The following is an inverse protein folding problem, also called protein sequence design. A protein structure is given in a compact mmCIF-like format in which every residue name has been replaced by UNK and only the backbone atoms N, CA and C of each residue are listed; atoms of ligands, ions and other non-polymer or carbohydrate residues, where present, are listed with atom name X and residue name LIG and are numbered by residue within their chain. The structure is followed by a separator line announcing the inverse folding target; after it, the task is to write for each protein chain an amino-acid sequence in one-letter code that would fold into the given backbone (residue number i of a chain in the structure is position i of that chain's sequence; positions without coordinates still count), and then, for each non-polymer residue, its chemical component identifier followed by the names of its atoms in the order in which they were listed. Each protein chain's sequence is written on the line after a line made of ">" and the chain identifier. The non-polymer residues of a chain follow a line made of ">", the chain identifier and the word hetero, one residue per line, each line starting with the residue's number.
data_IF_459517910356
#
_entry.id   IF_459517910356
#
_cell.length_a   1.000
_cell.length_b   1.000
_cell.length_c   1.000
_cell.angle_alpha   90.00
_cell.angle_beta   90.00
_cell.angle_gamma   90.00
#
_symmetry.space_group_name_H-M   'P 1'
#
loop_
_entity.id
_entity.type
_entity.pdbx_description
1 polymer ?
#
# COMPACT_ATOMS: atom_id res chain seq x y z
N UNK A 1 0.50 -18.02 0.06
CA UNK A 1 -0.76 -18.55 -0.21
C UNK A 1 -2.02 -17.50 -0.07
N UNK A 2 -2.96 -17.61 -0.94
CA UNK A 2 -3.87 -16.95 -0.51
C UNK A 2 -5.68 -17.41 -0.27
N UNK A 3 -5.81 -16.51 0.40
CA UNK A 3 -7.35 -17.29 1.55
C UNK A 3 -8.24 -16.26 0.51
N UNK A 4 -9.50 -16.73 -0.08
CA UNK A 4 -10.75 -16.12 0.18
C UNK A 4 -12.25 -16.57 0.71
N UNK A 5 -12.72 -15.84 1.53
CA UNK A 5 -14.27 -16.43 1.80
C UNK A 5 -15.13 -15.42 1.58
N UNK A 6 -16.23 -15.74 1.60
CA UNK A 6 -17.15 -14.76 1.14
C UNK A 6 -17.43 -13.11 2.13
N UNK A 7 -16.48 -13.31 3.38
CA UNK A 7 -16.86 -12.40 4.52
C UNK A 7 -15.36 -12.11 4.42
N UNK A 8 -14.04 -12.54 3.88
CA UNK A 8 -13.13 -12.23 4.01
C UNK A 8 -11.79 -12.83 2.70
N UNK A 9 -10.69 -11.84 2.84
CA UNK A 9 -9.29 -12.11 2.37
C UNK A 9 -8.59 -11.69 2.77
N UNK A 10 -7.43 -13.09 2.73
CA UNK A 10 -6.28 -12.87 3.23
C UNK A 10 -4.95 -13.67 2.96
N UNK A 11 -3.78 -13.12 2.55
CA UNK A 11 -2.91 -13.23 2.17
C UNK A 11 -2.16 -13.67 2.83
N UNK A 12 -1.23 -15.01 3.16
CA UNK A 12 0.06 -15.70 3.79
C UNK A 12 1.22 -15.79 2.86
N UNK A 13 2.52 -14.94 3.73
CA UNK A 13 3.62 -14.80 2.92
C UNK A 13 4.73 -15.40 3.95
N UNK A 14 5.28 -16.62 3.22
CA UNK A 14 6.17 -17.17 4.40
C UNK A 14 7.50 -16.11 4.24
N UNK A 15 8.15 -16.31 5.41
CA UNK A 15 9.46 -15.44 6.12
C UNK A 15 10.32 -16.49 6.45
N UNK A 16 11.53 -15.74 6.67
CA UNK A 16 12.72 -16.52 7.03
C UNK A 16 12.23 -17.21 8.62
N UNK A 17 13.28 -18.51 9.35
CA UNK A 17 13.32 -19.02 10.50
C UNK A 17 11.84 -19.30 11.09
N UNK A 18 10.74 -19.76 10.16
CA UNK A 18 9.41 -20.21 10.08
C UNK A 18 8.31 -19.08 10.52
N UNK A 19 9.19 -17.59 9.64
CA UNK A 19 8.44 -16.86 10.15
C UNK A 19 7.01 -16.40 8.71
N UNK A 20 5.88 -15.74 9.38
CA UNK A 20 4.88 -15.65 8.23
C UNK A 20 4.39 -14.35 8.36
N UNK A 21 3.96 -13.39 7.01
CA UNK A 21 3.15 -12.31 7.05
C UNK A 21 1.98 -12.63 6.80
N UNK A 22 1.00 -12.17 7.22
CA UNK A 22 -0.16 -12.45 7.02
C UNK A 22 -0.92 -10.85 6.95
N UNK A 23 -1.04 -10.48 5.61
CA UNK A 23 -2.34 -9.17 5.27
C UNK A 23 -3.44 -9.53 5.05
N UNK A 24 -4.15 -9.04 5.54
CA UNK A 24 -5.74 -8.83 5.35
C UNK A 24 -6.52 -7.75 5.38
N UNK A 25 -7.92 -7.99 4.97
CA UNK A 25 -8.97 -6.76 4.94
C UNK A 25 -9.51 -6.86 6.35
N UNK A 26 -9.73 -6.09 6.80
CA UNK A 26 -10.29 -5.76 8.05
C UNK A 26 -11.56 -4.78 8.22
N UNK A 27 -13.00 -4.99 8.65
CA UNK A 27 -13.73 -4.16 8.79
C UNK A 27 -14.31 -3.31 9.55
N UNK A 28 -13.62 -3.95 10.71
CA UNK A 28 -13.87 -2.82 11.79
C UNK A 28 -13.33 -1.28 12.19
N UNK A 29 -13.96 -0.67 12.55
CA UNK A 29 -13.92 0.91 12.58
C UNK A 29 -13.69 1.91 13.33
N UNK A 30 -13.41 0.80 14.54
CA UNK A 30 -12.44 1.28 15.79
C UNK A 30 -11.28 1.94 15.62
N UNK A 31 -10.97 3.17 16.42
CA UNK A 31 -9.68 3.45 16.42
C UNK A 31 -8.51 2.63 17.18
N UNK A 32 -8.33 2.50 17.85
CA UNK A 32 -7.74 1.60 18.63
C UNK A 32 -8.18 -0.31 18.47
N UNK A 33 -7.06 -0.78 17.92
CA UNK A 33 -7.38 -2.26 17.85
C UNK A 33 -5.96 -2.80 18.21
N UNK A 34 -6.36 -3.64 19.26
CA UNK A 34 -5.36 -4.82 20.09
C UNK A 34 -5.85 -6.41 19.53
N UNK A 35 -4.30 -6.14 19.82
CA UNK A 35 -3.70 -8.60 18.57
C UNK A 35 -4.82 -8.95 18.74
N UNK A 36 -5.33 -9.23 19.79
CA UNK A 36 -6.77 -10.14 20.89
C UNK A 36 -7.78 -10.24 19.30
N UNK A 37 -8.17 -8.83 19.31
CA UNK A 37 -9.60 -8.59 18.26
C UNK A 37 -8.90 -9.26 17.31
N UNK A 38 -7.92 -9.05 16.78
CA UNK A 38 -7.47 -9.46 15.16
C UNK A 38 -7.47 -11.00 14.89
N UNK A 39 -6.78 -11.66 16.10
CA UNK A 39 -6.56 -13.05 16.54
C UNK A 39 -8.31 -13.88 16.35
N UNK A 40 -8.90 -13.13 16.99
CA UNK A 40 -10.04 -13.61 17.33
C UNK A 40 -11.17 -13.52 15.89
N UNK A 41 -10.83 -12.13 15.16
CA UNK A 41 -11.23 -11.99 13.57
C UNK A 41 -10.90 -12.82 13.06
N UNK A 42 -9.75 -13.22 12.86
CA UNK A 42 -9.22 -13.47 11.33
C UNK A 42 -9.55 -15.38 11.60
N UNK A 43 -9.24 -15.67 12.72
CA UNK A 43 -9.89 -17.73 13.24
C UNK A 43 -11.72 -17.43 12.89
N UNK A 44 -12.31 -16.16 13.19
CA UNK A 44 -14.00 -16.27 13.01
C UNK A 44 -14.27 -15.77 11.08
N UNK A 45 -13.87 -15.26 10.48
CA UNK A 45 -13.56 -14.58 8.69
C UNK A 45 -13.06 -16.05 8.07
N UNK A 46 -11.99 -15.97 8.46
CA UNK A 46 -11.25 -17.43 7.68
C UNK A 46 -12.22 -18.66 7.29
N UNK A 47 -12.31 -18.76 8.45
CA UNK A 47 -13.31 -19.85 8.75
C UNK A 47 -12.00 -20.91 8.57
N UNK A 48 -11.16 -21.02 9.57
CA UNK A 48 -9.82 -22.03 9.52
C UNK A 48 -9.54 -21.78 11.42
N UNK A 49 -9.44 -23.18 11.32
CA UNK A 49 -8.53 -23.24 12.79
C UNK A 49 -6.84 -22.82 12.85
N UNK A 50 -6.72 -22.11 12.78
CA UNK A 50 -5.66 -21.17 13.00
C UNK A 50 -5.72 -19.96 14.06
N UNK A 51 -4.89 -20.61 15.29
CA UNK A 51 -3.92 -19.44 16.39
C UNK A 51 -2.76 -18.76 15.65
N UNK A 52 -2.78 -17.71 16.18
CA UNK A 52 -2.14 -16.72 15.86
C UNK A 52 -1.35 -16.67 17.40
N UNK A 53 -0.42 -16.57 17.84
CA UNK A 53 0.28 -16.37 19.02
C UNK A 53 0.93 -14.81 18.98
N UNK A 54 1.96 -14.67 19.96
CA UNK A 54 2.64 -13.50 20.17
C UNK A 54 3.59 -12.95 18.77
N UNK A 55 2.77 -12.07 18.43
CA UNK A 55 3.00 -11.03 17.44
C UNK A 55 4.40 -10.70 17.45
N UNK A 56 5.30 -10.52 16.74
CA UNK A 56 6.59 -9.36 16.74
C UNK A 56 6.06 -8.48 16.40
N UNK A 57 4.88 -7.89 15.42
CA UNK A 57 4.60 -6.37 15.10
C UNK A 57 3.25 -6.64 14.38
N UNK A 58 2.32 -5.77 14.48
CA UNK A 58 1.07 -5.96 13.69
C UNK A 58 1.06 -4.40 13.95
N UNK A 59 0.16 -4.30 12.63
CA UNK A 59 -0.79 -3.01 12.18
C UNK A 59 -1.65 -2.68 11.26
N UNK A 60 -2.29 -1.67 11.73
CA UNK A 60 -3.79 -1.11 11.05
C UNK A 60 -3.50 0.14 10.42
N UNK A 61 -3.92 -0.13 9.01
CA UNK A 61 -3.58 0.88 8.31
C UNK A 61 -4.78 1.19 7.63
N UNK A 62 -5.13 2.72 7.62
CA UNK A 62 -6.58 2.76 6.30
C UNK A 62 -6.09 3.12 4.74
N UNK A 63 -6.28 2.07 4.23
CA UNK A 63 -5.96 2.81 2.78
C UNK A 63 -6.83 3.60 2.38
N UNK A 64 -5.61 4.32 1.73
CA UNK A 64 -5.97 5.97 1.54
C UNK A 64 -5.75 6.50 -0.30
N UNK A 65 -5.84 6.82 -1.53
CA UNK A 65 -5.90 7.08 -2.63
C UNK A 65 -5.05 8.66 -2.55
N UNK A 66 -4.31 8.85 -2.44
CA UNK A 66 -3.64 10.55 -2.69
C UNK A 66 -2.62 10.36 -3.35
N UNK A 67 -2.15 11.41 -4.67
CA UNK A 67 -1.82 11.83 -5.19
C UNK A 67 -1.53 13.35 -5.43
N UNK A 68 0.06 13.70 -5.08
CA UNK A 68 -0.39 15.26 -4.86
C UNK A 68 -0.31 16.14 -6.04
N UNK A 69 -0.62 17.07 -6.10
CA UNK A 69 -0.88 17.94 -8.14
C UNK A 69 0.68 18.31 -8.55
N UNK A 70 1.35 18.20 -8.01
CA UNK A 70 2.52 18.37 -8.38
C UNK A 70 3.79 17.98 -7.82
N UNK A 71 4.82 17.14 -8.14
CA UNK A 71 5.80 16.15 -7.80
C UNK A 71 7.10 17.31 -7.36
N UNK A 72 7.23 18.13 -8.29
CA UNK A 72 8.29 19.43 -7.81
C UNK A 72 7.88 20.57 -8.10
N UNK A 73 8.72 21.34 -7.50
CA UNK A 73 8.56 23.07 -7.83
C UNK A 73 9.41 23.22 -6.80
N UNK A 74 10.42 23.95 -7.86
CA UNK A 74 11.82 25.14 -7.96
C UNK A 74 12.59 23.86 -7.50
N UNK A 75 12.99 24.18 -5.93
CA UNK A 75 14.13 23.14 -5.54
C UNK A 75 13.41 21.94 -4.56
N UNK A 76 11.86 21.87 -4.85
CA UNK A 76 11.69 21.00 -3.28
C UNK A 76 10.94 20.12 -4.55
N UNK A 77 11.14 18.67 -3.85
CA UNK A 77 10.51 17.42 -4.68
C UNK A 77 10.10 16.62 -3.74
N UNK A 78 8.84 15.57 -3.74
CA UNK A 78 8.35 14.81 -3.37
C UNK A 78 8.51 13.69 -3.95
N UNK A 79 8.99 12.20 -2.99
CA UNK A 79 9.02 10.69 -3.52
C UNK A 79 8.49 10.03 -2.77
N UNK A 80 7.95 9.08 -3.02
CA UNK A 80 7.10 8.26 -2.73
C UNK A 80 5.94 8.54 -2.23
N UNK A 81 5.83 7.73 -0.40
CA UNK A 81 4.70 8.19 0.34
C UNK A 81 4.05 9.64 0.39
N UNK A 82 5.19 10.83 0.30
CA UNK A 82 4.97 12.16 0.07
C UNK A 82 3.98 12.55 -1.36
N UNK A 83 4.47 11.66 -2.17
CA UNK A 83 4.00 12.07 -3.62
C UNK A 83 2.72 11.35 -3.78
N UNK A 84 2.85 10.02 -3.41
CA UNK A 84 1.38 9.27 -3.72
C UNK A 84 1.28 8.24 -2.31
N UNK A 85 -0.18 8.31 -2.21
CA UNK A 85 0.04 6.64 -1.59
C UNK A 85 -1.29 6.03 -2.11
N UNK A 86 -1.50 4.78 -2.37
CA UNK A 86 -3.07 3.93 -2.98
C UNK A 86 -2.69 2.54 -2.12
N UNK A 87 -3.78 1.85 -3.04
CA UNK A 87 -3.79 0.60 -1.94
C UNK A 87 -2.43 -0.14 -1.48
N UNK A 88 -2.55 -0.67 -0.62
CA UNK A 88 -0.88 -1.75 -0.45
C UNK A 88 -1.38 -3.19 -1.31
N UNK A 89 -2.05 -3.43 -1.91
CA UNK A 89 -2.70 -4.67 -2.35
C UNK A 89 -1.74 -4.19 -3.77
N UNK A 90 -0.90 -5.66 -4.46
CA UNK A 90 0.06 -5.65 -4.93
C UNK A 90 1.47 -5.05 -4.66
N UNK A 91 1.64 -4.51 -3.34
CA UNK A 91 3.14 -4.28 -2.54
C UNK A 91 3.78 -3.65 -3.67
N UNK A 92 3.23 -2.39 -3.87
CA UNK A 92 3.93 -1.44 -5.31
C UNK A 92 4.50 -0.25 -4.54
N UNK A 93 4.15 0.61 -3.25
CA UNK A 93 4.44 1.33 -3.11
C UNK A 93 5.70 1.42 -2.78
N UNK A 94 6.59 0.78 -2.19
CA UNK A 94 8.46 0.86 -1.77
C UNK A 94 8.67 1.34 -3.18
N UNK A 95 8.43 0.01 -3.95
CA UNK A 95 8.91 -0.21 -5.32
C UNK A 95 9.14 0.93 -6.67
N UNK A 96 8.02 1.86 -6.12
CA UNK A 96 7.50 3.02 -6.83
C UNK A 96 8.38 4.42 -6.20
N UNK A 97 8.68 4.29 -5.08
CA UNK A 97 8.98 5.54 -4.08
C UNK A 97 10.66 5.32 -4.60
N UNK A 98 11.39 4.10 -4.85
CA UNK A 98 12.89 3.73 -5.12
C UNK A 98 13.02 4.24 -6.97
N UNK A 99 12.01 4.06 -7.33
CA UNK A 99 11.96 4.54 -8.62
C UNK A 99 11.86 6.21 -8.56
N UNK A 100 10.86 6.78 -7.88
CA UNK A 100 11.30 8.20 -8.03
C UNK A 100 12.28 8.72 -7.84
N UNK A 101 13.03 7.80 -6.55
CA UNK A 101 14.57 8.29 -6.22
C UNK A 101 15.39 8.21 -7.48
N UNK A 102 15.39 7.25 -7.96
CA UNK A 102 16.46 6.84 -8.62
C UNK A 102 16.28 7.71 -10.51
N UNK A 103 15.05 8.17 -10.90
CA UNK A 103 14.59 8.78 -11.77
C UNK A 103 15.47 10.11 -11.70
N UNK A 104 15.20 10.86 -10.31
CA UNK A 104 15.22 12.25 -9.68
C UNK A 104 17.20 12.56 -9.52
N UNK A 105 17.99 11.36 -8.82
CA UNK A 105 18.92 11.45 -8.71
C UNK A 105 19.78 11.54 -9.65
N UNK A 106 19.79 11.17 -11.09
CA UNK A 106 20.41 11.65 -12.02
C UNK A 106 20.38 13.06 -12.58
N UNK A 107 18.92 13.12 -12.47
CA UNK A 107 18.79 14.44 -13.08
C UNK A 107 19.51 15.53 -12.05
N UNK A 108 19.63 15.45 -10.97
CA UNK A 108 19.88 16.43 -9.85
C UNK A 108 21.22 16.65 -9.99
N UNK A 109 22.36 15.28 -10.34
CA UNK A 109 23.41 15.42 -10.20
C UNK A 109 23.99 15.99 -11.82
N UNK A 110 22.89 15.96 -12.80
CA UNK A 110 23.31 16.48 -14.08
C UNK A 110 23.59 17.94 -14.18
N UNK A 111 22.06 18.40 -13.27
CA UNK A 111 21.68 20.05 -13.41
C UNK A 111 23.08 20.49 -11.81
N UNK A 112 23.63 19.32 -10.97
CA UNK A 112 24.72 20.13 -10.07
C UNK A 112 26.45 20.50 -10.83
N UNK A 113 26.23 19.30 -11.92
CA UNK A 113 27.61 19.18 -12.58
C UNK A 113 27.85 20.41 -13.88
N UNK A 114 26.42 20.38 -14.36
CA UNK A 114 26.70 21.23 -15.99
C UNK A 114 26.33 22.81 -15.72
N UNK A 115 25.79 23.36 -14.55
CA UNK A 115 24.85 24.63 -14.31
C UNK A 115 24.05 24.53 -14.90
N UNK A 116 23.23 23.54 -15.26
CA UNK A 116 21.93 23.57 -16.51
C UNK A 116 21.03 23.79 -15.96
N UNK A 117 19.91 24.53 -17.27
CA UNK A 117 18.80 25.15 -17.00
C UNK A 117 18.41 24.02 -15.96
N UNK A 118 16.89 24.22 -14.70
CA UNK A 118 16.15 23.33 -13.37
C UNK A 118 15.02 22.66 -15.32
N UNK A 119 15.22 23.06 -16.97
CA UNK A 119 14.78 22.01 -17.43
C UNK A 119 14.34 20.65 -17.20
N UNK A 120 15.55 19.70 -17.01
CA UNK A 120 15.61 18.47 -17.02
C UNK A 120 15.21 17.87 -15.59
N UNK A 121 14.71 18.89 -14.45
CA UNK A 121 14.03 18.47 -13.40
C UNK A 121 12.82 18.88 -13.47
N UNK A 122 12.31 19.59 -14.20
CA UNK A 122 10.85 19.92 -14.80
C UNK A 122 10.18 18.51 -15.26
N UNK A 123 10.63 17.89 -15.72
CA UNK A 123 9.95 16.83 -16.48
C UNK A 123 10.05 15.59 -15.31
N UNK A 124 10.69 15.75 -13.93
CA UNK A 124 10.40 14.73 -12.85
C UNK A 124 8.98 14.43 -12.56
N UNK A 125 8.04 15.66 -12.75
CA UNK A 125 7.08 15.61 -12.12
C UNK A 125 6.26 14.65 -14.02
N UNK A 126 6.15 15.70 -15.27
CA UNK A 126 5.87 14.48 -15.92
C UNK A 126 6.05 13.25 -16.49
N UNK A 127 7.14 12.76 -16.03
CA UNK A 127 7.22 11.42 -16.05
C UNK A 127 6.72 10.44 -15.53
N UNK A 128 6.63 10.80 -13.63
CA UNK A 128 6.69 10.09 -12.82
C UNK A 128 5.45 10.25 -12.21
N UNK A 129 4.36 11.34 -12.25
CA UNK A 129 2.51 11.58 -11.94
C UNK A 129 1.75 10.76 -12.92
N UNK A 130 2.07 10.51 -13.91
CA UNK A 130 1.70 9.30 -15.28
C UNK A 130 1.47 7.86 -14.35
N UNK A 131 2.60 7.51 -14.65
CA UNK A 131 3.40 6.57 -13.65
C UNK A 131 2.43 6.14 -12.00
N UNK A 132 2.32 6.76 -11.15
CA UNK A 132 1.44 7.34 -10.17
C UNK A 132 0.46 7.12 -10.39
N UNK A 133 -0.49 7.77 -11.30
CA UNK A 133 -2.25 7.35 -11.40
C UNK A 133 -2.43 6.66 -11.56
N UNK A 134 -1.52 5.33 -12.97
CA UNK A 134 -1.77 3.91 -13.37
C UNK A 134 -1.68 3.14 -12.24
N UNK A 135 -0.63 3.51 -11.54
CA UNK A 135 -0.35 2.36 -10.54
C UNK A 135 -1.69 2.76 -9.18
N UNK A 136 -1.72 3.83 -8.89
CA UNK A 136 -3.38 3.97 -7.66
C UNK A 136 -4.43 3.49 -8.50
N UNK A 137 -4.57 3.27 -10.15
CA UNK A 137 -5.72 2.83 -10.81
C UNK A 137 -5.84 1.03 -10.72
N UNK A 138 -4.62 0.44 -10.93
CA UNK A 138 -4.12 -1.20 -10.59
C UNK A 138 -4.59 -1.52 -9.47
N UNK A 139 -4.40 -0.77 -8.46
CA UNK A 139 -4.01 -1.23 -6.96
C UNK A 139 -5.37 -1.12 -6.46
N UNK A 140 -6.35 0.26 -7.10
CA UNK A 140 -7.73 0.19 -6.92
C UNK A 140 -8.27 -0.92 -7.31
N UNK A 141 -7.90 -1.57 -8.93
CA UNK A 141 -8.83 -2.62 -9.57
C UNK A 141 -8.31 -3.72 -8.86
N UNK A 142 -7.16 -4.29 -8.35
CA UNK A 142 -7.07 -5.49 -7.57
C UNK A 142 -7.40 -5.30 -6.02
N UNK A 143 -7.82 -4.35 -5.27
CA UNK A 143 -8.26 -4.08 -4.08
C UNK A 143 -10.05 -4.41 -4.44
N UNK A 144 -10.57 -3.90 -5.41
CA UNK A 144 -11.87 -4.57 -5.40
C UNK A 144 -12.32 -5.67 -5.53
N UNK A 145 -11.81 -6.40 -6.40
CA UNK A 145 -11.95 -7.60 -6.73
C UNK A 145 -11.20 -8.37 -4.95
N UNK A 146 -10.35 -8.19 -4.46
CA UNK A 146 -9.88 -8.83 -3.11
C UNK A 146 -10.91 -8.58 -1.85
N UNK A 147 -11.60 -7.60 -2.16
CA UNK A 147 -12.83 -7.02 -0.98
C UNK A 147 -14.10 -7.82 -1.59
N UNK A 148 -14.43 -8.10 -2.52
CA UNK A 148 -15.40 -8.98 -3.08
C UNK A 148 -16.86 -8.09 -3.07
N UNK A 149 -16.28 -6.20 -2.96
CA UNK A 149 -17.18 -5.09 -3.70
C UNK A 149 -17.41 -5.00 -5.09
N UNK A 150 -18.69 -5.87 -5.22
CA UNK A 150 -19.34 -5.61 -6.99
C UNK A 150 -19.81 -4.09 -6.83
N UNK A 151 -19.31 -3.06 -7.81
CA UNK A 151 -19.42 -1.97 -8.09
C UNK A 151 -21.36 -2.13 -8.55
N UNK A 152 -22.05 -1.19 -7.80
CA UNK A 152 -23.16 -0.50 -8.44
C UNK A 152 -23.05 0.49 -9.11
N UNK A 153 -23.82 1.30 -9.75
CA UNK A 153 -23.19 2.55 -10.55
C UNK A 153 -23.00 3.25 -9.64
N UNK A 154 -22.21 4.10 -10.30
CA UNK A 154 -21.98 5.78 -10.35
C UNK A 154 -22.04 6.50 -9.00
N UNK A 155 -20.98 6.81 -8.02
CA UNK A 155 -20.79 8.14 -7.32
C UNK A 155 -19.68 8.15 -6.23
N UNK A 156 -19.11 8.86 -6.61
CA UNK A 156 -17.83 9.25 -6.08
C UNK A 156 -17.67 9.62 -4.31
N UNK A 157 -17.49 8.32 -3.74
CA UNK A 157 -17.37 7.76 -2.41
C UNK A 157 -15.77 7.45 -1.74
N UNK A 158 -15.41 8.59 -0.45
CA UNK A 158 -13.78 7.83 0.14
C UNK A 158 -14.52 7.08 0.73
N UNK A 159 -14.00 5.61 0.19
CA UNK A 159 -14.01 4.23 0.40
C UNK A 159 -12.38 4.08 1.41
N UNK A 160 -12.96 3.62 2.62
CA UNK A 160 -11.77 3.59 3.55
C UNK A 160 -11.95 2.84 4.70
N UNK A 161 -10.78 1.46 4.23
CA UNK A 161 -10.65 0.20 4.59
C UNK A 161 -9.63 0.41 5.40
N UNK A 162 -8.97 -0.34 6.81
CA UNK A 162 -8.33 -0.69 7.44
C UNK A 162 -7.41 -1.96 6.58
N UNK A 163 -6.63 -2.03 6.42
CA UNK A 163 -5.40 -2.92 5.96
C UNK A 163 -4.92 -3.63 6.94
N UNK A 164 -4.02 -4.90 7.36
CA UNK A 164 -3.87 -5.24 8.56
C UNK A 164 -2.54 -5.98 7.77
N UNK A 165 -1.40 -5.75 8.79
CA UNK A 165 -0.39 -6.50 8.88
C UNK A 165 -0.19 -7.41 10.04
N UNK A 166 -0.50 -8.73 10.18
CA UNK A 166 -0.18 -9.44 11.36
C UNK A 166 1.38 -10.51 10.86
N UNK A 167 1.69 -9.94 11.88
CA UNK A 167 3.43 -11.02 11.70
C UNK A 167 3.28 -12.25 12.68
N UNK A 168 2.74 -13.26 12.14
CA UNK A 168 3.14 -14.57 13.01
C UNK A 168 3.24 -15.61 14.09
N UNK A 169 2.60 -16.66 13.98
CA UNK A 169 3.53 -17.76 15.09
C UNK A 169 4.68 -19.26 14.54
N UNK A 170 5.20 -19.73 15.22
CA UNK A 170 6.13 -19.86 15.25
C UNK A 170 5.76 -21.76 16.32
N UNK A 171 6.24 -22.61 15.37
CA UNK A 171 5.93 -24.23 15.93
C UNK A 171 5.99 -24.61 17.62
#
# INVERSE_FOLDING_TARGET
>A
MFLFTYQASAGFFPLQDGKWRIDGIFSNHSQCIDFKIINQYISKQLNVDIQLWDADWFSVFRSQKKIAGMFSKGRVFLIGDAAHAYSPVGGQGMNHGFYDAFNLAWKMVYVLKNNSVENILNTYTEERKPVSVNTAAFTDLLFNFFSGQKKSHGFCLFLSFKVFYVYLFRS
#
